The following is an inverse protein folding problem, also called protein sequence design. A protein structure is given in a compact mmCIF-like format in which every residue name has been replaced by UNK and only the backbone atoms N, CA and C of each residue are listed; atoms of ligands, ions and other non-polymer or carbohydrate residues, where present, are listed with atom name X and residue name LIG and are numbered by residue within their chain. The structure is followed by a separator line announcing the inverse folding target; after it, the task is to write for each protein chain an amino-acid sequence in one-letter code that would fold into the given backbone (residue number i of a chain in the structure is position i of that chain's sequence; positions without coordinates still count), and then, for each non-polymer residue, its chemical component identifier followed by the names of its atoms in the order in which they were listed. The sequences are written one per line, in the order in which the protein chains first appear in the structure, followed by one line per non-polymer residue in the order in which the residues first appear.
data_IF_398740672677
#
_entry.id   IF_398740672677
#
_cell.length_a   1.000
_cell.length_b   1.000
_cell.length_c   1.000
_cell.angle_alpha   90.00
_cell.angle_beta   90.00
_cell.angle_gamma   90.00
#
_symmetry.space_group_name_H-M   'P 1'
#
loop_
_entity.id
_entity.type
_entity.pdbx_description
1 polymer ?
#
# COMPACT_ATOMS: atom_id res chain seq x y z
N UNK A 1 3.23 2.39 -2.16
CA UNK A 1 3.51 1.08 -3.37
C UNK A 1 3.52 2.36 -4.57
N UNK A 2 4.34 1.74 -5.69
CA UNK A 2 4.21 2.30 -7.08
C UNK A 2 4.07 1.37 -8.10
N UNK A 3 3.04 1.65 -8.51
CA UNK A 3 1.91 1.04 -9.76
C UNK A 3 2.51 1.32 -10.66
N UNK A 4 2.35 0.78 -12.24
CA UNK A 4 2.58 0.51 -13.62
C UNK A 4 4.24 0.72 -14.31
N UNK A 5 5.00 -0.08 -13.32
CA UNK A 5 6.31 -0.03 -13.54
C UNK A 5 6.76 -0.56 -15.11
N UNK A 6 5.67 -1.38 -15.89
CA UNK A 6 5.66 -2.02 -17.11
C UNK A 6 5.31 -0.74 -18.02
N UNK A 7 4.96 0.38 -17.83
CA UNK A 7 5.04 1.61 -19.04
C UNK A 7 6.49 2.03 -19.48
N UNK A 8 6.72 2.26 -20.53
CA UNK A 8 8.36 2.79 -21.26
C UNK A 8 8.37 3.80 -20.60
N UNK A 9 7.78 4.80 -20.25
CA UNK A 9 7.87 6.16 -19.49
C UNK A 9 7.95 5.91 -18.38
N UNK A 10 7.92 4.66 -17.58
CA UNK A 10 7.71 4.42 -16.03
C UNK A 10 9.17 5.17 -15.54
N UNK A 11 9.45 6.21 -14.60
CA UNK A 11 10.29 6.38 -13.71
C UNK A 11 10.44 6.17 -12.31
N UNK A 12 10.41 5.01 -11.41
CA UNK A 12 9.91 4.54 -10.35
C UNK A 12 11.22 5.01 -9.51
N UNK A 13 11.84 5.31 -9.87
CA UNK A 13 13.32 5.73 -9.00
C UNK A 13 13.26 7.29 -8.67
N UNK A 14 13.23 8.05 -10.05
CA UNK A 14 12.32 9.28 -9.49
C UNK A 14 11.42 9.71 -8.85
N UNK A 15 10.32 9.09 -8.82
CA UNK A 15 9.08 9.25 -8.42
C UNK A 15 9.20 8.33 -6.53
N UNK A 16 10.36 7.68 -6.24
CA UNK A 16 10.70 7.98 -5.23
C UNK A 16 11.43 8.91 -4.45
N UNK A 17 11.98 9.80 -4.57
CA UNK A 17 13.10 10.19 -4.48
C UNK A 17 11.70 11.62 -4.31
N UNK A 18 11.03 11.89 -5.25
CA UNK A 18 10.04 13.12 -5.01
C UNK A 18 9.13 12.71 -4.09
N UNK A 19 8.61 11.61 -3.89
CA UNK A 19 7.60 11.53 -2.64
C UNK A 19 8.74 11.53 -1.09
N UNK A 20 9.75 11.36 -1.09
CA UNK A 20 10.64 11.27 0.26
C UNK A 20 11.12 13.01 0.22
N UNK A 21 11.31 13.69 -1.01
CA UNK A 21 11.40 15.08 -0.69
C UNK A 21 10.61 16.12 -0.53
N UNK A 22 9.11 15.60 -1.40
CA UNK A 22 7.71 16.11 -1.20
C UNK A 22 7.19 16.05 0.09
N UNK A 23 6.82 15.05 -0.29
CA UNK A 23 5.73 14.54 1.09
C UNK A 23 6.39 14.02 2.22
N UNK A 24 7.81 13.67 2.33
CA UNK A 24 8.35 13.71 3.17
C UNK A 24 8.25 12.13 4.50
N UNK A 25 7.87 11.21 3.32
CA UNK A 25 8.05 9.61 3.44
C UNK A 25 8.98 8.98 3.41
N UNK A 26 9.52 8.03 3.93
CA UNK A 26 10.61 6.74 3.56
C UNK A 26 10.18 6.01 2.65
N UNK A 27 10.73 6.38 1.37
CA UNK A 27 10.28 5.13 0.45
C UNK A 27 11.77 4.06 0.63
N UNK A 28 12.00 3.96 1.22
CA UNK A 28 13.17 2.63 1.12
C UNK A 28 12.77 1.27 0.95
N UNK A 29 11.70 1.15 1.43
CA UNK A 29 11.04 -0.28 1.43
C UNK A 29 9.57 0.04 0.32
N UNK A 30 9.93 1.19 -0.37
CA UNK A 30 8.48 1.04 -1.71
C UNK A 30 8.25 -0.13 -2.24
N UNK A 31 6.93 -0.51 -2.53
CA UNK A 31 7.44 -1.89 -3.71
C UNK A 31 6.60 -1.29 -4.97
N UNK A 32 7.46 -1.50 -5.80
CA UNK A 32 7.29 -1.39 -7.06
C UNK A 32 6.42 -2.67 -7.87
N UNK A 33 5.38 -2.61 -8.62
CA UNK A 33 4.65 -3.26 -9.02
C UNK A 33 4.18 -3.06 -10.56
N UNK A 34 3.40 -4.05 -11.24
CA UNK A 34 3.02 -3.89 -12.55
C UNK A 34 1.15 -4.53 -12.15
N UNK A 35 0.58 -3.96 -12.20
CA UNK A 35 -1.19 -4.69 -11.86
C UNK A 35 -1.69 -5.24 -13.06
N UNK A 36 -0.87 -5.10 -14.21
CA UNK A 36 -1.39 -5.43 -15.64
C UNK A 36 -0.42 -6.55 -15.60
N UNK A 37 0.98 -6.98 -15.37
CA UNK A 37 1.50 -8.18 -15.72
C UNK A 37 1.60 -8.85 -14.55
N UNK A 38 1.09 -8.66 -13.30
CA UNK A 38 1.05 -9.20 -12.01
C UNK A 38 1.73 -9.04 -11.06
N UNK A 39 3.30 -8.27 -11.79
CA UNK A 39 4.60 -8.20 -10.70
C UNK A 39 4.27 -7.46 -9.66
N UNK A 40 5.28 -7.71 -8.42
CA UNK A 40 5.13 -7.17 -6.75
C UNK A 40 3.70 -6.77 -5.97
N UNK A 41 2.72 -8.13 -6.80
CA UNK A 41 1.63 -8.68 -6.07
C UNK A 41 1.76 -9.55 -4.80
N UNK A 42 2.44 -10.26 -5.19
CA UNK A 42 3.09 -10.89 -3.83
C UNK A 42 4.36 -10.77 -2.68
N UNK A 43 4.77 -9.52 -3.53
CA UNK A 43 5.23 -9.02 -2.20
C UNK A 43 4.17 -7.45 -1.82
N UNK A 44 3.20 -7.12 -1.83
CA UNK A 44 2.57 -6.42 -1.20
C UNK A 44 1.47 -7.07 -0.28
N UNK A 45 1.38 -8.41 -0.73
CA UNK A 45 0.73 -9.17 0.16
C UNK A 45 1.36 -9.51 1.19
N UNK A 46 2.81 -10.19 0.97
CA UNK A 46 3.53 -10.18 2.53
C UNK A 46 3.61 -9.20 2.78
N UNK A 47 4.08 -8.19 2.58
CA UNK A 47 4.22 -6.79 3.51
C UNK A 47 3.38 -6.12 4.10
N UNK A 48 1.56 -6.39 3.45
CA UNK A 48 1.19 -6.28 4.32
C UNK A 48 0.60 -7.09 5.44
N UNK A 49 0.91 -8.56 5.55
CA UNK A 49 0.90 -9.23 6.54
C UNK A 49 2.15 -8.95 7.62
N UNK A 50 3.21 -8.81 7.17
CA UNK A 50 4.60 -8.27 7.58
C UNK A 50 4.50 -6.84 8.41
N UNK A 51 3.74 -5.54 7.80
CA UNK A 51 3.73 -4.47 8.24
C UNK A 51 2.48 -3.67 8.97
N UNK A 52 1.68 -4.40 8.36
CA UNK A 52 -0.03 -3.80 9.08
C UNK A 52 -0.36 -4.85 10.64
N UNK A 53 -0.75 -4.24 11.29
CA UNK A 53 -0.78 -4.38 12.83
C UNK A 53 -1.99 -5.01 13.19
N UNK A 54 -2.29 -6.31 13.17
CA UNK A 54 -3.72 -6.98 13.48
C UNK A 54 -4.67 -6.07 14.16
N UNK A 55 -5.86 -5.87 13.78
CA UNK A 55 -7.15 -5.04 14.91
C UNK A 55 -6.86 -5.69 16.24
N UNK A 56 -7.02 -5.09 17.24
CA UNK A 56 -6.94 -5.48 19.13
C UNK A 56 -8.22 -5.78 19.00
N UNK A 57 -8.36 -7.21 19.79
CA UNK A 57 -9.12 -8.19 20.14
C UNK A 57 -10.04 -7.23 21.12
N UNK A 58 -11.96 -6.93 20.16
CA UNK A 58 -12.80 -5.85 21.11
C UNK A 58 -13.97 -6.99 21.18
N UNK A 59 -14.06 -8.29 21.37
CA UNK A 59 -15.07 -9.36 21.46
C UNK A 59 -15.63 -9.08 22.44
N UNK A 60 -14.98 -8.69 23.63
CA UNK A 60 -15.75 -8.39 25.02
C UNK A 60 -16.29 -7.48 24.99
N UNK A 61 -16.39 -6.41 24.26
CA UNK A 61 -16.69 -4.76 24.55
C UNK A 61 -17.77 -4.75 24.01
N UNK A 62 -18.87 -3.73 24.08
CA UNK A 62 -19.99 -3.36 23.71
C UNK A 62 -19.99 -3.28 22.18
N UNK A 63 -21.30 -3.58 21.44
CA UNK A 63 -21.07 -3.10 20.06
C UNK A 63 -20.61 -2.17 19.94
N UNK A 64 -19.68 -1.88 18.61
CA UNK A 64 -18.87 -0.72 18.34
C UNK A 64 -18.66 -0.81 16.51
N UNK A 65 -19.28 -0.27 15.36
CA UNK A 65 -19.36 -0.24 14.28
C UNK A 65 -19.10 1.19 13.86
N UNK A 66 -18.25 0.93 12.49
CA UNK A 66 -18.01 2.23 11.91
C UNK A 66 -18.76 1.64 10.35
N UNK A 67 -19.95 2.51 9.88
CA UNK A 67 -20.02 2.42 8.55
C UNK A 67 -19.51 3.76 8.04
N UNK A 68 -18.38 2.96 6.94
CA UNK A 68 -17.20 3.76 5.91
C UNK A 68 -18.22 3.85 4.76
N UNK A 69 -18.87 3.12 3.94
CA UNK A 69 -19.73 2.39 2.83
C UNK A 69 -21.09 2.76 2.82
N UNK A 70 -21.94 2.96 1.83
CA UNK A 70 -23.01 2.37 1.98
C UNK A 70 -23.59 2.45 0.15
N UNK A 71 -24.23 1.75 -0.54
CA UNK A 71 -24.64 1.74 -1.98
C UNK A 71 -26.10 2.81 -1.46
N UNK A 72 -26.14 2.78 -3.36
CA UNK A 72 -27.46 3.60 -2.85
C UNK A 72 -28.18 3.16 -4.19
#
# INVERSE_FOLDING_TARGET
VLNKIDLPGAEPDRVIKEIEEVIGLDCSNAILCSAKEGIGIMDILNAIVARIPPPPDTSKRPLRALIFDRFR
#
